data_IF_783069966869
#
_entry.id   IF_783069966869
#
_cell.length_a   1.000
_cell.length_b   1.000
_cell.length_c   1.000
_cell.angle_alpha   90.00
_cell.angle_beta   90.00
_cell.angle_gamma   90.00
#
_symmetry.space_group_name_H-M   'P 1'
#
loop_
_entity.id
_entity.type
_entity.pdbx_description
1 polymer ?
#
# COMPACT_ATOMS: atom_id res chain seq x y z
N UNK A 1 -27.14 -8.61 -1.81
CA UNK A 1 -27.33 -7.77 -0.61
C UNK A 1 -26.83 -6.41 -0.78
N UNK A 2 -27.65 -5.54 -0.20
CA UNK A 2 -26.92 -3.89 -0.82
C UNK A 2 -25.74 -3.53 -0.06
N UNK A 3 -25.26 -2.91 -0.99
CA UNK A 3 -23.56 -2.73 -0.23
C UNK A 3 -23.80 -1.81 0.91
N UNK A 4 -23.30 -2.26 2.18
CA UNK A 4 -23.57 -1.50 3.80
C UNK A 4 -21.69 -0.69 3.88
N UNK A 5 -21.84 0.48 3.11
CA UNK A 5 -21.37 1.69 3.12
C UNK A 5 -20.69 2.24 4.71
N UNK A 6 -21.50 1.71 6.09
CA UNK A 6 -21.46 2.05 6.88
C UNK A 6 -20.50 0.88 8.05
N UNK A 7 -21.23 -0.31 7.29
CA UNK A 7 -19.98 -1.56 7.84
C UNK A 7 -18.69 -1.23 7.94
N UNK A 8 -18.12 -0.85 6.47
CA UNK A 8 -17.15 -0.99 5.50
C UNK A 8 -16.26 0.04 6.30
N UNK A 9 -16.97 1.53 6.84
CA UNK A 9 -16.00 2.44 7.52
C UNK A 9 -15.98 2.09 8.70
N UNK A 10 -16.79 1.41 9.58
CA UNK A 10 -16.44 0.51 10.73
C UNK A 10 -15.26 -0.19 10.81
N UNK A 11 -15.39 -0.74 9.75
CA UNK A 11 -13.99 -2.02 9.93
C UNK A 11 -12.72 -1.12 8.99
N UNK A 12 -12.54 -0.37 8.31
CA UNK A 12 -11.37 0.09 8.33
C UNK A 12 -10.89 1.32 9.35
N UNK A 13 -11.64 1.79 10.33
CA UNK A 13 -11.21 2.35 11.60
C UNK A 13 -10.91 1.54 12.35
N UNK A 14 -11.29 0.44 12.64
CA UNK A 14 -11.00 -0.55 13.69
C UNK A 14 -9.25 -1.35 13.08
N UNK A 15 -9.37 -1.24 11.49
CA UNK A 15 -8.00 -1.68 10.83
C UNK A 15 -6.94 -0.57 11.15
N UNK A 16 -7.35 0.42 10.55
CA UNK A 16 -6.30 1.74 11.16
C UNK A 16 -6.05 1.35 12.46
N UNK A 17 -6.97 1.81 13.76
CA UNK A 17 -6.50 1.37 15.70
C UNK A 17 -5.43 0.30 15.15
N UNK A 18 -5.85 -0.85 14.79
CA UNK A 18 -5.18 -2.29 15.42
C UNK A 18 -3.78 -2.28 14.28
N UNK A 19 -3.73 -1.63 13.21
CA UNK A 19 -2.20 -1.26 12.47
C UNK A 19 -1.27 -0.42 12.83
N UNK A 20 -1.95 0.52 13.69
CA UNK A 20 -1.18 1.30 14.64
C UNK A 20 -0.57 0.73 15.63
N UNK A 21 -1.60 0.26 16.47
CA UNK A 21 -1.39 -0.77 17.78
C UNK A 21 -0.36 -1.72 17.64
N UNK A 22 0.05 -2.45 16.90
CA UNK A 22 0.62 -3.58 16.19
C UNK A 22 2.17 -2.87 15.81
N UNK A 23 2.42 -2.36 15.00
CA UNK A 23 3.53 -1.20 14.59
C UNK A 23 4.37 -0.14 15.96
N UNK A 24 3.31 0.43 16.89
CA UNK A 24 3.71 0.96 18.11
C UNK A 24 4.54 -0.03 19.21
N UNK A 25 3.38 -1.33 19.18
CA UNK A 25 4.46 -2.11 19.87
C UNK A 25 5.67 -3.26 19.35
N UNK A 26 6.08 -3.08 18.16
CA UNK A 26 7.31 -3.16 17.62
C UNK A 26 8.20 -1.82 17.90
N UNK A 27 8.00 -0.94 17.31
CA UNK A 27 8.65 0.06 17.35
C UNK A 27 9.06 0.83 19.04
N UNK A 28 7.84 1.02 19.61
CA UNK A 28 7.78 1.59 21.18
C UNK A 28 7.77 2.98 21.17
N UNK A 29 7.22 3.42 20.24
CA UNK A 29 6.90 5.09 19.84
C UNK A 29 5.24 4.71 19.58
N UNK A 30 4.59 5.87 20.11
CA UNK A 30 3.08 6.15 19.48
C UNK A 30 3.26 7.14 17.79
N UNK A 31 1.82 6.62 17.38
CA UNK A 31 1.97 7.12 16.35
C UNK A 31 1.06 9.12 16.97
N UNK A 32 0.98 9.71 16.07
CA UNK A 32 0.46 10.92 16.70
C UNK A 32 -0.71 10.92 15.26
N UNK A 33 -1.95 11.52 16.08
CA UNK A 33 -3.02 11.47 15.17
C UNK A 33 -3.22 13.18 14.52
N UNK A 34 -3.72 12.87 13.37
CA UNK A 34 -4.06 14.39 12.64
C UNK A 34 -5.70 13.91 11.94
N UNK A 35 -6.81 14.31 12.51
CA UNK A 35 -8.06 14.64 12.08
C UNK A 35 -7.95 15.52 11.11
N UNK A 36 -8.74 14.98 9.92
CA UNK A 36 -9.32 16.38 8.92
C UNK A 36 -10.49 16.31 9.03
N UNK A 37 -11.05 17.58 7.98
CA UNK A 37 -12.35 17.42 7.38
C UNK A 37 -11.95 18.33 5.66
N UNK A 38 -12.33 17.37 5.06
CA UNK A 38 -12.70 18.36 3.93
C UNK A 38 -13.83 19.27 3.25
N UNK A 39 -13.71 20.35 2.52
CA UNK A 39 -14.65 21.37 2.45
C UNK A 39 -15.65 20.94 1.27
N UNK A 40 -15.29 20.37 0.30
CA UNK A 40 -16.17 19.55 -0.72
C UNK A 40 -16.66 17.97 0.12
N UNK A 41 -16.83 17.64 1.11
CA UNK A 41 -17.47 16.06 1.68
C UNK A 41 -16.45 15.18 2.10
N UNK A 42 -17.04 14.99 3.25
CA UNK A 42 -15.95 14.03 4.13
C UNK A 42 -14.34 14.54 5.21
N UNK A 43 -13.61 13.49 5.01
CA UNK A 43 -12.41 13.80 6.06
C UNK A 43 -11.58 12.51 6.37
N UNK A 44 -10.77 12.57 6.94
CA UNK A 44 -10.01 11.19 7.36
C UNK A 44 -9.46 11.86 8.68
N UNK A 45 -8.05 10.64 8.72
CA UNK A 45 -7.40 10.43 10.26
C UNK A 45 -6.35 10.04 9.90
N UNK A 46 -4.98 10.58 9.81
CA UNK A 46 -4.00 10.41 9.30
C UNK A 46 -3.11 10.01 10.80
N UNK A 47 -2.67 9.00 10.75
CA UNK A 47 -1.99 9.02 11.88
C UNK A 47 0.16 8.44 11.31
N UNK A 48 0.60 9.04 12.21
CA UNK A 48 1.92 9.17 11.83
C UNK A 48 2.94 8.97 12.94
N UNK A 49 4.60 8.10 12.49
CA UNK A 49 5.39 7.97 13.69
C UNK A 49 5.97 8.14 13.12
N UNK A 50 7.10 8.99 13.73
CA UNK A 50 8.11 9.61 13.44
C UNK A 50 9.68 9.27 14.08
N UNK A 51 10.40 9.34 13.46
CA UNK A 51 11.89 9.07 14.50
C UNK A 51 12.41 7.47 15.72
N UNK A 52 11.10 6.82 15.01
CA UNK A 52 10.95 5.20 15.42
C UNK A 52 12.38 4.81 15.89
N UNK A 53 12.26 3.87 16.34
CA UNK A 53 13.64 3.31 16.82
C UNK A 53 13.82 2.15 15.69
N UNK A 54 12.67 1.47 15.21
CA UNK A 54 12.61 0.65 14.21
C UNK A 54 12.01 1.02 12.99
N UNK A 55 11.42 2.05 13.00
CA UNK A 55 10.52 2.87 11.66
C UNK A 55 10.82 4.06 12.04
N UNK A 56 11.74 4.43 10.72
CA UNK A 56 12.10 5.66 10.64
C UNK A 56 10.94 6.52 10.71
N UNK A 57 10.08 6.32 9.79
CA UNK A 57 8.66 6.71 9.31
C UNK A 57 7.65 5.61 8.93
N UNK A 58 6.78 5.64 9.80
CA UNK A 58 5.19 5.08 9.35
C UNK A 58 4.12 5.95 9.20
N UNK A 59 3.38 5.84 8.24
CA UNK A 59 1.96 6.52 7.98
C UNK A 59 1.08 5.35 7.44
N UNK A 60 -0.18 5.61 8.96
CA UNK A 60 -1.23 5.11 8.34
C UNK A 60 -2.41 6.13 8.11
N UNK A 61 -3.24 6.01 7.29
CA UNK A 61 -4.21 6.66 6.70
C UNK A 61 -5.24 6.51 6.48
N UNK A 62 -6.32 6.91 7.07
CA UNK A 62 -7.55 6.67 6.81
C UNK A 62 -8.39 7.60 6.02
N UNK A 63 -9.04 7.44 5.40
CA UNK A 63 -9.74 8.61 4.31
C UNK A 63 -11.01 8.27 4.06
N UNK A 64 -12.32 8.89 4.12
CA UNK A 64 -13.36 8.58 3.78
C UNK A 64 -14.05 9.97 2.89
N UNK A 65 -14.53 10.43 1.34
CA UNK A 65 -14.84 11.43 0.83
C UNK A 65 -15.75 10.87 0.21
N UNK A 66 -16.92 11.94 0.06
CA UNK A 66 -18.01 11.72 -0.57
C UNK A 66 -18.23 12.86 -1.27
N UNK A 67 -19.08 12.97 -2.40
CA UNK A 67 -19.84 14.31 -2.81
C UNK A 67 -21.32 13.85 -4.21
N UNK A 68 -22.12 14.79 -4.20
CA UNK A 68 -22.84 14.58 -4.80
C UNK A 68 -22.49 14.43 -6.26
N UNK A 69 -21.84 14.77 -6.48
CA UNK A 69 -21.49 14.26 -8.45
C UNK A 69 -19.81 13.90 -7.92
N UNK A 70 -19.51 13.47 -9.21
CA UNK A 70 -18.04 12.67 -9.47
C UNK A 70 -17.68 13.31 -10.65
N UNK A 71 -15.86 14.14 -10.46
CA UNK A 71 -15.60 15.17 -11.27
C UNK A 71 -15.70 14.17 -12.71
N UNK A 72 -15.45 15.21 -13.90
CA UNK A 72 -15.58 15.17 -14.99
C UNK A 72 -14.84 13.65 -15.73
N UNK A 73 -13.05 14.04 -14.70
CA UNK A 73 -11.92 13.53 -15.62
C UNK A 73 -12.50 11.94 -14.79
N UNK A 74 -13.33 11.59 -13.72
CA UNK A 74 -13.74 10.41 -13.17
C UNK A 74 -14.73 9.88 -13.76
N UNK A 75 -15.49 10.52 -14.78
CA UNK A 75 -16.47 9.80 -15.66
C UNK A 75 -16.13 9.31 -16.71
N UNK A 76 -14.90 10.37 -17.18
CA UNK A 76 -14.28 9.99 -18.44
C UNK A 76 -14.41 8.32 -19.15
N UNK A 77 -13.84 8.10 -18.31
CA UNK A 77 -13.70 6.70 -18.84
C UNK A 77 -14.48 5.32 -17.98
N UNK A 78 -15.83 6.07 -17.44
CA UNK A 78 -16.82 5.42 -16.53
C UNK A 78 -18.15 5.94 -16.64
N UNK A 79 -18.73 5.73 -18.20
CA UNK A 79 -19.95 6.73 -18.04
C UNK A 79 -21.02 6.18 -17.09
N UNK A 80 -21.20 5.16 -16.82
CA UNK A 80 -21.84 4.57 -15.85
C UNK A 80 -22.07 5.44 -14.35
N UNK A 81 -20.79 5.99 -13.79
CA UNK A 81 -20.86 6.90 -12.61
C UNK A 81 -21.38 8.21 -12.77
N UNK A 82 -21.75 8.61 -14.26
CA UNK A 82 -22.27 10.36 -14.57
C UNK A 82 -23.49 10.26 -13.63
N UNK A 83 -24.02 11.54 -13.32
CA UNK A 83 -24.88 12.19 -12.62
C UNK A 83 -24.98 10.84 -11.15
N UNK A 84 -24.35 10.51 -10.62
CA UNK A 84 -24.37 9.79 -9.05
C UNK A 84 -23.70 10.53 -8.04
N UNK A 85 -24.26 10.29 -6.63
CA UNK A 85 -23.39 10.87 -5.78
C UNK A 85 -22.16 9.77 -5.88
N UNK A 86 -21.22 10.10 -5.05
CA UNK A 86 -20.54 9.02 -4.53
C UNK A 86 -19.96 8.52 -3.44
N UNK A 87 -19.35 7.70 -2.76
CA UNK A 87 -18.64 7.58 -1.48
C UNK A 87 -17.29 6.72 -1.86
N UNK A 88 -16.05 7.26 -1.17
CA UNK A 88 -15.15 6.82 -1.38
C UNK A 88 -14.25 6.40 -0.15
N UNK A 89 -13.49 5.56 0.53
CA UNK A 89 -13.27 4.81 1.88
C UNK A 89 -12.20 4.31 2.10
N UNK A 90 -11.45 4.17 2.47
CA UNK A 90 -9.93 3.53 2.29
C UNK A 90 -8.75 3.52 3.73
N UNK A 91 -8.12 2.75 4.05
CA UNK A 91 -6.54 2.90 4.77
C UNK A 91 -5.72 2.61 4.15
N UNK A 92 -4.87 3.07 3.99
CA UNK A 92 -3.86 3.26 3.38
C UNK A 92 -2.14 3.20 4.20
N UNK A 93 -1.25 2.25 4.11
CA UNK A 93 -0.35 2.74 4.92
C UNK A 93 1.09 2.23 4.35
N UNK A 94 2.41 3.54 4.42
CA UNK A 94 3.44 2.77 4.40
C UNK A 94 4.09 2.80 5.60
N UNK A 95 5.31 2.00 5.24
CA UNK A 95 6.30 1.73 6.76
C UNK A 95 7.67 1.99 5.80
N UNK A 96 8.91 2.82 6.52
CA UNK A 96 9.96 3.26 6.18
C UNK A 96 10.46 3.06 7.28
N UNK A 97 11.45 1.46 7.23
CA UNK A 97 12.51 1.70 8.54
C UNK A 97 13.36 2.05 8.68
N UNK A 98 13.85 1.96 9.50
CA UNK A 98 15.53 3.01 9.81
C UNK A 98 16.90 1.60 9.53
N UNK A 99 16.50 0.37 9.76
CA UNK A 99 17.45 -0.97 8.91
C UNK A 99 17.43 -0.92 8.17
N UNK A 100 18.75 -0.86 7.25
CA UNK A 100 18.56 -0.99 5.21
C UNK A 100 17.96 -2.58 5.62
N UNK A 101 18.15 -3.86 6.52
CA UNK A 101 17.89 -4.91 6.43
C UNK A 101 16.48 -5.28 6.75
N UNK A 102 15.51 -4.66 7.15
CA UNK A 102 14.38 -4.51 6.96
C UNK A 102 13.74 -3.44 5.50
N UNK A 103 12.88 -4.36 5.05
CA UNK A 103 12.03 -3.55 3.72
C UNK A 103 11.44 -2.72 3.68
N UNK A 104 10.90 -1.63 2.99
CA UNK A 104 9.72 -1.36 2.90
C UNK A 104 8.91 -1.51 2.51
N UNK A 105 7.70 -1.77 3.11
CA UNK A 105 6.10 -1.93 2.62
C UNK A 105 4.83 -1.06 2.74
N UNK A 106 4.10 -1.46 1.64
CA UNK A 106 2.79 -0.44 1.61
C UNK A 106 1.54 -1.41 1.53
N UNK A 107 0.48 -0.85 2.04
CA UNK A 107 -0.82 -1.43 1.90
C UNK A 107 -1.51 -0.47 1.58
N UNK A 108 -2.71 -0.79 1.00
CA UNK A 108 -4.29 -0.21 1.20
C UNK A 108 -5.55 -1.57 0.80
N UNK A 109 -6.32 -0.38 1.57
CA UNK A 109 -7.36 -1.62 1.41
C UNK A 109 -8.55 -0.45 1.09
N UNK A 110 -9.29 -0.10 0.37
CA UNK A 110 -10.70 0.61 -0.08
C UNK A 110 -11.75 0.45 -0.50
N UNK A 111 -12.74 0.95 -0.50
CA UNK A 111 -14.33 0.64 -1.20
C UNK A 111 -14.36 2.06 -1.89
N UNK A 112 -15.39 1.98 -2.98
CA UNK A 112 -16.18 3.02 -3.75
C UNK A 112 -17.42 3.01 -3.93
N UNK A 113 -18.56 3.20 -3.95
CA UNK A 113 -19.68 3.66 -4.14
C UNK A 113 -20.40 4.47 -4.60
N UNK A 114 -21.33 4.48 -5.87
CA UNK A 114 -21.69 5.64 -6.54
C UNK A 114 -23.18 5.34 -6.59
N UNK A 115 -24.23 6.01 -5.78
CA UNK A 115 -25.41 5.75 -6.12
C UNK A 115 -26.34 7.03 -7.12
N UNK A 116 -27.73 6.40 -7.36
CA UNK A 116 -28.76 7.51 -8.05
C UNK A 116 -30.03 6.80 -7.96
N UNK A 117 -31.10 7.61 -7.38
CA UNK A 117 -32.15 7.61 -7.37
C UNK A 117 -32.64 6.83 -8.53
N UNK A 118 -33.48 5.37 -8.26
CA UNK A 118 -34.05 4.93 -9.02
C UNK A 118 -33.06 3.88 -9.91
N UNK A 119 -31.75 3.53 -9.65
CA UNK A 119 -30.57 3.00 -10.38
C UNK A 119 -29.98 2.22 -9.64
N UNK A 120 -29.66 0.62 -9.27
CA UNK A 120 -28.89 -0.19 -9.12
C UNK A 120 -27.74 0.44 -8.60
N UNK A 121 -26.87 0.71 -7.42
CA UNK A 121 -25.08 1.21 -6.96
C UNK A 121 -24.48 0.56 -7.77
N UNK A 122 -23.30 1.25 -8.10
CA UNK A 122 -22.25 1.13 -8.44
C UNK A 122 -20.87 1.08 -7.84
N UNK A 123 -20.36 0.02 -7.25
CA UNK A 123 -19.57 -0.02 -5.50
C UNK A 123 -18.83 -1.49 -6.32
N UNK A 124 -17.36 -1.07 -5.44
CA UNK A 124 -16.10 -2.05 -5.48
C UNK A 124 -15.17 -1.80 -4.78
N UNK A 125 -14.56 -2.73 -4.57
CA UNK A 125 -12.93 -2.92 -3.46
C UNK A 125 -11.86 -3.06 -4.56
N UNK A 126 -11.10 -2.59 -3.97
CA UNK A 126 -10.14 -2.14 -4.31
C UNK A 126 -8.62 -2.59 -3.41
N UNK A 127 -7.39 -3.02 -3.63
CA UNK A 127 -6.29 -2.88 -2.33
C UNK A 127 -5.01 -3.80 -2.86
N UNK A 128 -4.59 -4.02 -1.65
CA UNK A 128 -3.41 -5.21 -2.19
C UNK A 128 -2.00 -4.75 -0.93
N UNK A 129 -1.29 -5.23 -0.73
CA UNK A 129 -0.24 -4.71 0.05
C UNK A 129 1.69 -5.56 -1.06
N UNK A 130 2.77 -4.55 -0.66
CA UNK A 130 3.31 -5.14 -1.51
C UNK A 130 5.25 -4.75 -0.74
N UNK A 131 6.53 -5.49 -1.16
CA UNK A 131 7.10 -5.51 -0.17
C UNK A 131 8.02 -4.78 -0.67
N UNK A 132 8.86 -3.89 -0.39
CA UNK A 132 10.17 -3.40 -1.25
C UNK A 132 11.41 -3.56 -0.40
N UNK A 133 12.49 -4.65 -1.01
CA UNK A 133 13.67 -4.88 0.45
C UNK A 133 15.02 -3.72 -0.60
N UNK A 134 16.08 -3.77 0.50
CA UNK A 134 16.95 -3.27 -0.43
C UNK A 134 17.96 -4.06 -0.03
N UNK A 135 18.13 -5.34 0.79
CA UNK A 135 18.57 -6.34 0.98
C UNK A 135 17.80 -8.14 0.58
N UNK A 136 18.22 -8.60 -0.18
CA UNK A 136 17.49 -9.76 -0.57
C UNK A 136 17.59 -10.88 0.07
N UNK A 137 16.61 -11.38 0.93
CA UNK A 137 16.61 -12.53 2.27
C UNK A 137 15.42 -13.53 0.90
N UNK A 138 15.62 -14.29 0.70
CA UNK A 138 15.09 -15.30 0.09
C UNK A 138 13.11 -15.63 1.25
N UNK A 139 13.82 -16.49 2.23
CA UNK A 139 13.13 -16.58 3.26
C UNK A 139 11.77 -15.37 3.91
N UNK A 140 12.40 -14.50 3.54
CA UNK A 140 11.19 -12.96 3.72
C UNK A 140 10.49 -13.23 2.79
N UNK A 141 10.99 -13.62 1.48
CA UNK A 141 10.08 -13.20 0.33
C UNK A 141 9.39 -14.34 0.54
N UNK A 142 9.81 -15.83 0.89
CA UNK A 142 8.89 -16.87 0.99
C UNK A 142 7.87 -16.15 1.99
N UNK A 143 8.21 -16.20 2.54
CA UNK A 143 7.13 -16.29 4.50
C UNK A 143 6.30 -14.85 3.28
N UNK A 144 6.47 -13.67 3.03
CA UNK A 144 5.60 -13.00 2.45
C UNK A 144 4.57 -13.32 1.71
N UNK A 145 5.29 -14.16 0.53
CA UNK A 145 4.27 -14.73 -0.40
C UNK A 145 3.44 -15.47 0.31
N UNK A 146 3.41 -16.39 0.78
CA UNK A 146 3.20 -17.63 1.39
C UNK A 146 1.82 -16.81 2.36
N UNK A 147 2.24 -15.90 3.05
CA UNK A 147 0.99 -15.16 3.79
C UNK A 147 0.32 -15.13 2.72
N UNK A 148 0.88 -14.01 1.89
CA UNK A 148 -0.19 -13.72 0.93
C UNK A 148 -1.39 -14.73 0.22
N UNK A 149 -0.63 -15.58 0.09
CA UNK A 149 -1.61 -17.06 -0.97
C UNK A 149 -2.35 -17.41 -0.25
N UNK A 150 -2.12 -17.66 1.65
CA UNK A 150 -2.85 -18.13 2.71
C UNK A 150 -4.07 -17.27 2.79
N UNK A 151 -4.30 -16.02 2.71
CA UNK A 151 -4.82 -14.73 3.02
C UNK A 151 -6.25 -15.18 1.45
N UNK A 152 -5.51 -15.67 0.10
CA UNK A 152 -6.35 -15.73 -0.56
C UNK A 152 -7.36 -17.65 -0.89
N UNK A 153 -6.71 -17.84 -0.63
CA UNK A 153 -6.77 -19.57 -0.76
C UNK A 153 -8.15 -19.83 0.00
N UNK A 154 -9.42 -19.32 0.84
CA UNK A 154 -10.60 -19.43 1.21
C UNK A 154 -11.13 -18.71 -0.05
N UNK A 155 -10.94 -18.04 -0.95
CA UNK A 155 -11.56 -17.11 -1.78
C UNK A 155 -11.44 -17.94 -3.10
N UNK A 156 -10.20 -18.86 -3.39
CA UNK A 156 -10.04 -19.30 -4.80
C UNK A 156 -8.62 -19.69 -4.77
N UNK A 157 -8.55 -20.58 -5.69
CA UNK A 157 -6.88 -21.13 -5.73
C UNK A 157 -6.34 -20.35 -6.59
N UNK A 158 -6.43 -19.88 -7.66
CA UNK A 158 -6.57 -18.84 -8.84
C UNK A 158 -6.75 -17.68 -8.30
N UNK A 159 -6.53 -16.89 -6.97
CA UNK A 159 -6.90 -15.26 -6.53
C UNK A 159 -5.31 -14.98 -6.25
N UNK A 160 -4.89 -15.54 -5.43
CA UNK A 160 -2.87 -15.68 -5.12
C UNK A 160 -2.43 -15.55 -6.96
N UNK A 161 -2.56 -16.09 -7.55
CA UNK A 161 -1.77 -15.91 -8.75
C UNK A 161 -2.20 -14.53 -10.02
N UNK A 162 -3.06 -14.67 -9.37
CA UNK A 162 -4.10 -13.50 -10.18
C UNK A 162 -3.41 -11.95 -9.91
N UNK A 163 -3.47 -12.06 -8.61
CA UNK A 163 -3.39 -10.99 -7.98
C UNK A 163 -2.09 -10.05 -7.37
N UNK A 164 -0.87 -11.44 -7.73
CA UNK A 164 0.05 -11.22 -7.32
C UNK A 164 0.78 -10.50 -8.53
N UNK A 165 0.45 -11.41 -10.07
CA UNK A 165 1.02 -10.99 -11.11
C UNK A 165 0.24 -9.66 -11.18
N UNK A 166 -1.12 -9.34 -11.09
CA UNK A 166 -1.53 -7.68 -11.24
C UNK A 166 -0.70 -6.90 -10.33
N UNK A 167 -0.23 -7.23 -9.43
CA UNK A 167 0.92 -6.50 -8.60
C UNK A 167 2.21 -5.90 -9.16
N UNK A 168 2.48 -7.44 -9.74
CA UNK A 168 3.74 -7.27 -10.66
C UNK A 168 3.69 -6.25 -11.62
N UNK A 169 2.49 -6.27 -12.42
CA UNK A 169 3.03 -5.57 -13.50
C UNK A 169 1.98 -4.14 -12.98
N UNK A 170 1.75 -3.94 -11.96
CA UNK A 170 1.76 -2.59 -11.66
C UNK A 170 2.79 -1.82 -11.33
N UNK A 171 3.37 -2.11 -10.08
CA UNK A 171 4.73 -1.55 -9.85
C UNK A 171 6.16 -1.68 -10.68
N UNK A 172 6.05 -2.39 -12.01
CA UNK A 172 7.12 -2.36 -12.90
C UNK A 172 7.31 -0.93 -13.72
N UNK A 173 8.72 -0.41 -13.63
CA UNK A 173 9.22 1.32 -13.74
C UNK A 173 9.83 0.88 -15.63
N UNK A 174 8.49 1.32 -16.11
CA UNK A 174 9.03 0.86 -17.90
C UNK A 174 10.20 1.48 -18.31
N UNK A 175 10.58 2.63 -17.81
CA UNK A 175 11.36 3.75 -18.24
C UNK A 175 12.71 3.01 -17.89
N UNK A 176 12.87 2.65 -16.63
CA UNK A 176 13.80 1.66 -16.34
C UNK A 176 13.96 0.21 -16.72
N UNK A 177 12.61 -0.16 -16.75
CA UNK A 177 12.95 -1.74 -17.36
C UNK A 177 13.19 -3.21 -15.85
N UNK A 178 12.40 -2.24 -14.92
CA UNK A 178 13.03 -3.35 -13.40
C UNK A 178 11.85 -3.17 -12.32
N UNK A 179 11.80 -3.67 -11.89
CA UNK A 179 10.58 -3.36 -10.49
C UNK A 179 11.58 -2.17 -9.88
N UNK A 180 10.29 -1.32 -9.04
CA UNK A 180 10.61 -0.34 -8.10
C UNK A 180 11.60 -0.58 -6.77
N UNK A 181 11.96 -1.71 -6.69
CA UNK A 181 12.99 -2.56 -5.63
C UNK A 181 11.86 -3.50 -5.32
N UNK A 182 11.01 -3.59 -5.48
CA UNK A 182 9.85 -4.27 -4.39
C UNK A 182 9.83 -5.96 -4.97
N UNK A 183 9.55 -7.28 -4.31
CA UNK A 183 9.18 -8.64 -5.06
C UNK A 183 7.75 -8.45 -5.28
N UNK A 184 6.85 -7.42 -5.12
CA UNK A 184 5.23 -7.48 -5.27
C UNK A 184 4.74 -7.97 -3.88
N UNK A 185 3.72 -8.62 -3.84
CA UNK A 185 2.60 -9.08 -2.84
C UNK A 185 1.14 -9.09 -3.65
N UNK A 186 0.09 -8.66 -3.21
CA UNK A 186 -0.65 -8.57 -3.84
C UNK A 186 -1.78 -7.22 -4.36
N UNK A 187 -2.65 -7.10 -5.56
CA UNK A 187 -3.00 -6.34 -6.33
C UNK A 187 -4.18 -6.57 -6.96
N UNK A 188 -5.48 -5.55 -6.23
CA UNK A 188 -6.61 -5.83 -6.72
C UNK A 188 -7.62 -5.10 -7.22
N UNK A 189 -8.24 -3.90 -7.87
CA UNK A 189 -9.10 -3.15 -8.30
C UNK A 189 -10.23 -4.05 -8.60
N UNK A 190 -11.27 -2.81 -8.82
CA UNK A 190 -12.85 -3.09 -9.49
C UNK A 190 -13.16 -4.38 -8.84
N UNK A 191 -13.28 -5.02 -7.80
CA UNK A 191 -13.78 -6.13 -7.27
C UNK A 191 -14.97 -6.17 -6.59
N UNK A 192 -15.77 -6.69 -7.52
CA UNK A 192 -17.29 -6.15 -7.22
C UNK A 192 -18.13 -7.85 -7.82
N UNK A 193 -17.04 -8.83 -7.70
CA UNK A 193 -18.19 -10.35 -7.92
C UNK A 193 -17.27 -11.52 -7.13
N UNK A 194 -18.22 -12.58 -6.85
CA UNK A 194 -19.31 -12.74 -7.32
C UNK A 194 -20.59 -11.61 -6.34
N UNK A 195 -20.61 -11.09 -4.96
CA UNK A 195 -21.31 -10.23 -4.10
C UNK A 195 -21.00 -9.58 -3.54
N UNK A 196 -20.89 -8.90 -2.44
CA UNK A 196 -20.58 -7.58 -1.74
C UNK A 196 -19.90 -8.48 -0.61
N UNK A 197 -20.64 -9.44 0.06
CA UNK A 197 -20.09 -10.28 1.36
C UNK A 197 -18.64 -10.67 0.99
N UNK A 198 -19.10 -11.50 0.10
CA UNK A 198 -17.36 -12.14 -0.28
C UNK A 198 -16.43 -10.86 -0.25
N UNK A 199 -16.57 -10.07 -1.31
CA UNK A 199 -15.72 -9.00 -1.92
C UNK A 199 -14.82 -8.58 -0.87
N UNK A 200 -16.46 -7.77 0.59
CA UNK A 200 -15.95 -7.64 1.71
C UNK A 200 -15.21 -8.44 2.61
N UNK A 201 -15.36 -9.68 2.73
CA UNK A 201 -14.69 -10.60 3.27
C UNK A 201 -12.90 -11.01 2.71
N UNK A 202 -13.09 -10.80 1.43
CA UNK A 202 -12.03 -10.44 0.95
C UNK A 202 -11.07 -9.12 1.42
N UNK A 203 -11.47 -8.24 1.22
CA UNK A 203 -10.70 -6.74 1.26
C UNK A 203 -10.65 -7.02 3.09
N UNK A 204 -11.38 -7.70 3.89
CA UNK A 204 -11.09 -7.75 5.12
C UNK A 204 -9.79 -8.41 5.66
N UNK A 205 -10.03 -9.93 4.68
CA UNK A 205 -8.60 -10.93 5.10
C UNK A 205 -7.56 -10.44 4.33
N UNK A 206 -7.29 -9.87 3.64
CA UNK A 206 -6.06 -8.64 3.07
C UNK A 206 -5.78 -7.80 3.87
N UNK A 207 -6.41 -7.12 4.66
CA UNK A 207 -6.17 -5.75 5.10
C UNK A 207 -5.88 -6.41 6.92
N UNK A 208 -6.31 -7.40 7.35
CA UNK A 208 -5.97 -7.77 8.51
C UNK A 208 -5.06 -8.69 8.57
N UNK A 209 -4.81 -9.36 7.34
CA UNK A 209 -3.07 -10.42 7.44
C UNK A 209 -2.24 -9.83 7.00
N UNK A 210 -1.86 -7.87 6.90
CA UNK A 210 -0.62 -7.36 6.60
C UNK A 210 -0.09 -7.43 7.14
N UNK A 211 -0.53 -7.64 8.84
CA UNK A 211 0.66 -7.46 9.83
C UNK A 211 1.25 -8.65 10.27
N UNK A 212 0.74 -9.69 9.86
CA UNK A 212 0.92 -11.34 9.81
C UNK A 212 2.27 -11.91 8.66
N UNK A 213 1.80 -10.76 7.49
CA UNK A 213 3.07 -10.98 6.93
C UNK A 213 4.10 -10.03 6.94
N UNK A 214 4.12 -9.06 7.56
CA UNK A 214 5.02 -7.66 7.38
C UNK A 214 6.26 -8.07 8.97
N UNK A 215 5.08 -8.26 9.71
CA UNK A 215 6.04 -8.00 10.96
C UNK A 215 7.11 -9.23 11.56
N UNK A 216 7.14 -10.35 10.99
CA UNK A 216 8.09 -11.24 11.29
C UNK A 216 9.24 -10.96 10.86
N UNK A 217 9.08 -10.36 9.51
CA UNK A 217 10.36 -10.04 8.79
C UNK A 217 11.16 -8.75 9.66
N UNK A 218 10.13 -7.81 9.81
CA UNK A 218 10.91 -6.82 10.80
C UNK A 218 11.20 -7.09 12.04
N UNK A 219 10.51 -8.28 12.91
CA UNK A 219 11.41 -8.70 13.93
C UNK A 219 12.63 -9.83 13.73
N UNK A 220 12.74 -10.22 12.58
CA UNK A 220 14.19 -11.38 12.58
C UNK A 220 14.97 -10.03 12.00
N UNK A 221 14.85 -9.02 11.04
CA UNK A 221 16.02 -8.18 10.57
C UNK A 221 16.10 -6.36 11.75
N UNK A 222 15.58 -5.97 12.11
CA UNK A 222 15.62 -4.62 12.94
C UNK A 222 16.89 -4.68 14.01
N UNK A 223 17.35 -5.78 13.95
CA UNK A 223 18.69 -5.78 14.70
C UNK A 223 19.87 -6.42 14.49
N UNK A 224 19.61 -6.53 12.75
CA UNK A 224 20.72 -6.85 12.36
C UNK A 224 21.92 -5.89 12.08
N UNK A 225 23.34 -5.83 12.43
CA UNK A 225 24.28 -4.86 12.09
C UNK A 225 24.23 -4.10 10.98
N UNK A 226 24.57 -2.92 10.94
CA UNK A 226 24.51 -2.31 9.52
C UNK A 226 25.46 -0.87 9.79
N UNK A 227 25.93 -0.30 8.61
CA UNK A 227 26.85 0.89 8.52
C UNK A 227 26.48 1.47 7.50
N UNK A 228 27.35 2.47 7.24
CA UNK A 228 26.63 3.57 6.42
C UNK A 228 26.66 3.39 5.05
N UNK A 229 27.51 1.81 5.07
CA UNK A 229 27.39 1.52 3.01
C UNK A 229 26.27 1.09 2.82
N UNK A 230 25.55 0.26 4.19
CA UNK A 230 24.06 -0.29 3.99
C UNK A 230 23.06 1.08 4.13
N UNK A 231 23.12 1.75 4.58
CA UNK A 231 22.48 3.28 5.12
C UNK A 231 22.14 3.97 3.50
N UNK A 232 23.31 4.46 2.70
CA UNK A 232 23.66 4.92 1.86
C UNK A 232 22.97 4.60 0.28
N UNK A 233 22.89 2.91 0.26
CA UNK A 233 22.39 1.86 -0.32
C UNK A 233 20.39 2.29 -0.44
N UNK A 234 20.31 1.71 1.10
CA UNK A 234 19.15 2.28 1.30
C UNK A 234 18.22 3.79 0.71
N UNK A 235 18.98 4.93 1.30
CA UNK A 235 18.56 6.22 0.62
C UNK A 235 18.48 6.19 -0.61
N UNK A 236 19.96 5.62 -1.34
CA UNK A 236 19.45 5.45 -3.00
C UNK A 236 18.00 5.01 -3.20
N UNK A 237 17.85 3.23 -2.80
CA UNK A 237 17.09 2.86 -3.62
C UNK A 237 15.51 3.34 -3.04
N UNK A 238 15.42 4.21 -1.61
CA UNK A 238 14.46 4.95 -1.67
C UNK A 238 13.94 6.09 -2.71
N UNK A 239 15.12 6.50 -3.49
CA UNK A 239 15.05 7.14 -4.62
C UNK A 239 13.88 6.48 -5.65
N UNK A 240 14.39 5.38 -5.74
CA UNK A 240 13.19 4.31 -6.94
C UNK A 240 11.77 4.16 -6.71
N UNK A 241 11.63 4.48 -5.04
CA UNK A 241 10.42 4.29 -4.82
C UNK A 241 10.59 5.67 -4.67
N UNK A 242 10.21 6.96 -4.08
CA UNK A 242 9.43 8.24 -4.88
C UNK A 242 9.32 8.76 -5.79
N UNK A 243 10.52 7.61 -7.02
CA UNK A 243 9.60 8.35 -8.63
C UNK A 243 8.81 7.28 -9.02
N UNK A 244 8.39 5.81 -8.68
CA UNK A 244 7.42 5.59 -8.70
C UNK A 244 6.11 6.40 -8.04
N UNK A 245 6.09 6.88 -6.75
CA UNK A 245 5.08 7.19 -6.06
C UNK A 245 4.42 8.59 -6.44
N UNK A 246 5.70 9.57 -7.19
CA UNK A 246 5.68 11.01 -7.86
C UNK A 246 5.19 10.47 -9.28
N UNK A 247 5.85 9.96 -9.65
CA UNK A 247 5.50 9.49 -11.53
C UNK A 247 4.48 8.61 -11.94
N UNK A 248 4.40 8.00 -11.51
CA UNK A 248 3.66 6.57 -11.89
C UNK A 248 2.56 6.02 -10.90
N UNK A 249 2.39 6.60 -10.04
CA UNK A 249 1.62 5.80 -8.83
C UNK A 249 -0.28 7.08 -9.47
N UNK A 250 -0.80 5.98 -9.73
CA UNK A 250 -2.10 6.56 -10.31
C UNK A 250 -3.11 7.11 -9.03
N UNK A 251 -2.88 6.15 -7.63
CA UNK A 251 -3.40 6.84 -6.74
C UNK A 251 -2.58 7.96 -6.06
N UNK A 252 -1.70 8.42 -6.08
CA UNK A 252 -1.28 9.34 -5.43
C UNK A 252 -1.37 11.07 -6.68
N UNK A 253 -1.13 10.46 -7.65
CA UNK A 253 -1.54 11.34 -8.90
C UNK A 253 -2.83 11.84 -9.00
N UNK A 254 -3.84 10.90 -8.86
CA UNK A 254 -5.69 11.03 -8.91
C UNK A 254 -5.60 12.12 -7.21
N UNK A 255 -4.74 11.48 -6.23
CA UNK A 255 -5.19 12.71 -5.25
C UNK A 255 -4.65 13.69 -5.32
N UNK A 256 -3.46 13.92 -5.64
CA UNK A 256 -3.09 15.36 -6.05
C UNK A 256 -3.80 16.10 -6.86
N UNK A 257 -4.36 15.91 -7.94
CA UNK A 257 -5.07 16.33 -9.11
C UNK A 257 -6.55 16.61 -8.64
N UNK A 258 -6.84 15.93 -7.76
CA UNK A 258 -8.58 16.32 -7.04
C UNK A 258 -8.44 17.10 -6.17
N UNK A 259 -7.79 17.54 -5.54
CA UNK A 259 -7.71 18.79 -4.27
C UNK A 259 -7.18 17.54 -2.96
N UNK A 260 -7.26 16.42 -3.19
CA UNK A 260 -6.67 15.55 -1.77
C UNK A 260 -5.65 16.17 -1.16
N UNK A 261 -5.94 16.20 0.37
CA UNK A 261 -4.66 16.74 1.09
C UNK A 261 -3.47 15.76 1.52
N UNK A 262 -2.80 17.12 0.79
CA UNK A 262 -1.74 16.99 0.33
C UNK A 262 -0.55 15.98 1.56
N UNK A 263 -0.77 16.72 2.92
CA UNK A 263 0.49 16.41 3.34
C UNK A 263 -0.43 14.50 4.15
N UNK A 264 -1.68 13.96 4.04
CA UNK A 264 -2.04 12.70 4.06
C UNK A 264 -1.29 11.74 3.01
N UNK A 265 -0.92 12.53 1.99
CA UNK A 265 -0.45 11.85 0.67
C UNK A 265 0.91 11.41 0.84
N UNK A 266 1.66 12.50 1.02
CA UNK A 266 3.34 13.06 1.18
C UNK A 266 3.63 12.15 2.28
N UNK A 267 2.57 11.71 2.91
CA UNK A 267 3.19 11.21 4.67
C UNK A 267 3.84 9.84 4.28
N UNK A 268 3.21 9.27 2.73
CA UNK A 268 3.95 8.31 2.47
C UNK A 268 5.39 8.09 2.10
N UNK A 269 5.79 9.30 2.28
CA UNK A 269 7.19 9.18 1.16
C UNK A 269 8.47 8.91 2.74
N UNK A 270 9.63 8.60 2.17
CA UNK A 270 10.74 8.47 3.41
C UNK A 270 11.32 9.46 3.68
N UNK A 271 11.09 9.92 5.09
CA UNK A 271 11.58 11.10 5.44
C UNK A 271 13.38 11.52 4.74
N UNK A 272 14.01 10.47 4.16
CA UNK A 272 14.99 10.78 3.68
C UNK A 272 15.81 9.64 2.68
N UNK A 273 16.02 10.72 1.33
CA UNK A 273 16.26 10.39 0.18
C UNK A 273 17.54 10.49 -0.58
N UNK A 274 18.49 9.57 -1.22
CA UNK A 274 19.84 10.14 -1.97
C UNK A 274 19.04 9.79 -3.53
N UNK A 275 19.34 11.21 -4.01
CA UNK A 275 19.82 11.22 -6.05
C UNK A 275 20.94 10.55 -5.61
N UNK A 276 21.79 9.74 -6.38
CA UNK A 276 22.64 9.90 -7.33
C UNK A 276 22.54 9.26 -8.91
N UNK A 277 23.47 10.27 -9.59
CA UNK A 277 24.12 10.36 -10.89
C UNK A 277 24.72 9.16 -11.56
N UNK A 278 24.06 8.14 -12.07
CA UNK A 278 24.48 6.85 -12.91
C UNK A 278 24.86 6.06 -11.66
N UNK A 279 24.35 6.22 -10.47
CA UNK A 279 25.29 4.60 -9.30
C UNK A 279 25.20 3.32 -9.92
N UNK A 280 26.33 2.92 -9.73
CA UNK A 280 26.72 1.48 -10.02
C UNK A 280 26.88 0.85 -8.94
N UNK A 281 26.41 -0.21 -8.46
CA UNK A 281 26.52 -0.84 -7.04
C UNK A 281 27.86 -1.33 -7.60
N UNK A 282 28.59 -1.87 -6.97
CA UNK A 282 30.18 -3.08 -6.61
C UNK A 282 29.86 -4.48 -7.64
N UNK A 283 30.22 -4.86 -8.68
CA UNK A 283 30.22 -5.72 -9.07
C UNK A 283 30.10 -6.95 -7.68
N UNK A 284 29.58 -7.93 -7.53
CA UNK A 284 29.41 -8.94 -6.59
C UNK A 284 28.97 -8.79 -5.57
N UNK A 285 28.69 -7.35 -5.24
CA UNK A 285 28.23 -7.30 -3.85
C UNK A 285 26.75 -7.37 -3.48
N UNK A 286 26.47 -7.35 -2.36
CA UNK A 286 24.76 -7.63 -2.14
C UNK A 286 24.01 -6.29 -2.66
N UNK A 287 24.25 -5.36 -2.96
CA UNK A 287 23.83 -3.97 -3.42
C UNK A 287 23.25 -4.99 -5.06
N UNK A 288 24.35 -5.31 -5.16
CA UNK A 288 24.55 -5.58 -6.90
C UNK A 288 23.66 -6.51 -7.22
N UNK A 289 23.08 -7.36 -6.39
CA UNK A 289 22.31 -9.00 -6.61
C UNK A 289 21.13 -8.48 -6.15
N UNK A 290 21.06 -7.49 -5.44
CA UNK A 290 19.37 -6.73 -5.06
C UNK A 290 18.67 -6.58 -7.02
N UNK A 291 19.35 -6.37 -7.93
CA UNK A 291 18.57 -6.28 -9.53
C UNK A 291 18.12 -7.37 -9.55
N UNK A 292 19.04 -8.91 -9.28
CA UNK A 292 17.87 -9.64 -9.48
C UNK A 292 17.50 -10.57 -8.61
N UNK A 293 17.57 -10.33 -7.52
CA UNK A 293 16.54 -10.66 -6.55
C UNK A 293 15.16 -10.68 -6.74
N UNK A 294 15.15 -8.90 -7.15
CA UNK A 294 13.68 -8.47 -7.64
C UNK A 294 12.97 -8.90 -8.71
N UNK A 295 13.82 -9.57 -9.80
CA UNK A 295 12.99 -9.88 -10.47
C UNK A 295 11.75 -10.55 -10.40
N UNK A 296 10.84 -10.59 -11.66
CA UNK A 296 9.34 -11.44 -11.62
C UNK A 296 9.71 -12.73 -11.30
N UNK A 297 8.98 -13.56 -10.30
CA UNK A 297 9.73 -15.03 -10.42
C UNK A 297 8.44 -15.83 -9.45
N UNK A 298 8.07 -16.60 -9.55
CA UNK A 298 7.33 -17.73 -8.52
C UNK A 298 8.73 -17.99 -7.12
N UNK A 299 7.52 -17.69 -6.21
CA UNK A 299 8.23 -17.49 -4.72
C UNK A 299 7.88 -18.69 -3.96
N UNK A 300 6.82 -19.63 -4.29
CA UNK A 300 5.91 -20.67 -3.57
C UNK A 300 6.60 -21.90 -4.48
#
# INVERSE_FOLDING_TARGET
MKPDAAQVKTFLLQLQDNLCQQLSAVDGAPFIEDAWQREGGGGGRSRVLREGRVFEQAGVNFSHVHGDAMPASATAHRPELAGRSFEAMGVSLVVHPLNPYVPTSHANVRFFIAEKPGADPVWWFGGGFDLTPYYGFEEDAVHWHRTARDLCLPFGEEVYPRYKKWCDDYFYLKHRQEQRGGIGGLFFDDLNTPDFDHCFAFMQAVGNGYADAYLPIVERRKATPYGERERHFQLYRRGRYVEFNLVWDRGTLFGLQTGGRTESILMSMPPLVRWEYDYQPEPGSPEAALSEFIQVRDWL
#
